data_IF_351448704433
#
_entry.id   IF_351448704433
#
_cell.length_a   1.000
_cell.length_b   1.000
_cell.length_c   1.000
_cell.angle_alpha   90.00
_cell.angle_beta   90.00
_cell.angle_gamma   90.00
#
_symmetry.space_group_name_H-M   'P 1'
#
loop_
_entity.id
_entity.type
_entity.pdbx_description
1 polymer ?
#
# COMPACT_ATOMS: atom_id res chain seq x y z
N UNK A 1 -5.18 26.09 24.66
CA UNK A 1 -4.06 25.08 25.57
C UNK A 1 -3.91 23.66 24.14
N UNK A 2 -2.51 23.79 24.57
CA UNK A 2 -2.16 22.77 22.81
C UNK A 2 -1.92 21.14 23.67
N UNK A 3 -2.92 20.48 23.45
CA UNK A 3 -3.10 19.05 23.71
C UNK A 3 -1.35 18.50 23.55
N UNK A 4 -0.63 18.38 24.11
CA UNK A 4 0.76 17.27 23.92
C UNK A 4 0.32 15.75 23.19
N UNK A 5 0.09 15.71 22.26
CA UNK A 5 -0.19 14.11 21.80
C UNK A 5 1.50 13.54 21.80
N UNK A 6 1.53 12.80 22.46
CA UNK A 6 3.06 11.83 22.32
C UNK A 6 3.00 11.21 21.48
N UNK A 7 3.88 11.33 20.39
CA UNK A 7 3.93 10.77 19.06
C UNK A 7 3.92 9.02 19.48
N UNK A 8 2.50 8.62 19.41
CA UNK A 8 2.46 6.97 19.85
C UNK A 8 3.10 6.30 18.60
N UNK A 9 4.51 5.70 18.56
CA UNK A 9 5.06 4.79 18.30
C UNK A 9 4.78 3.35 18.01
N UNK A 10 4.18 2.89 17.27
CA UNK A 10 3.75 1.58 17.12
C UNK A 10 4.41 0.52 16.21
N UNK A 11 5.85 -0.54 16.85
CA UNK A 11 6.74 -1.41 16.16
C UNK A 11 5.87 -2.36 15.61
N UNK A 12 5.74 -2.41 14.32
CA UNK A 12 4.98 -4.06 14.19
C UNK A 12 5.59 -5.08 14.83
N UNK A 13 6.59 -4.64 15.30
CA UNK A 13 7.07 -5.99 16.66
C UNK A 13 6.35 -6.39 17.75
N UNK A 14 5.25 -6.15 17.87
CA UNK A 14 4.28 -7.00 19.31
C UNK A 14 3.96 -8.29 18.31
N UNK A 15 4.19 -8.57 17.03
CA UNK A 15 3.82 -9.72 16.94
C UNK A 15 5.45 -10.71 16.39
N UNK A 16 6.60 -10.63 16.56
CA UNK A 16 7.69 -10.80 16.21
C UNK A 16 8.73 -10.31 16.15
N UNK A 17 10.58 -10.94 16.77
CA UNK A 17 11.19 -10.60 16.96
C UNK A 17 12.32 -10.67 15.81
N UNK A 18 11.81 -10.42 14.52
CA UNK A 18 12.62 -10.50 13.55
C UNK A 18 12.58 -9.08 12.08
N UNK A 19 13.73 -8.34 12.35
CA UNK A 19 13.91 -7.17 10.73
C UNK A 19 13.07 -5.89 11.45
N UNK A 20 13.99 -4.87 11.74
CA UNK A 20 13.05 -3.36 11.78
C UNK A 20 13.20 -3.28 10.26
N UNK A 21 12.19 -3.39 9.87
CA UNK A 21 12.07 -2.69 8.55
C UNK A 21 12.10 -0.67 8.69
N UNK A 22 12.20 -0.01 7.47
CA UNK A 22 11.73 1.25 7.49
C UNK A 22 10.19 1.54 6.76
N UNK A 23 9.53 2.58 7.42
CA UNK A 23 8.16 3.36 6.39
C UNK A 23 8.61 4.38 5.74
N UNK A 24 8.35 4.22 4.26
CA UNK A 24 8.29 5.15 3.42
C UNK A 24 7.61 5.72 3.10
N UNK A 25 6.09 5.56 2.46
CA UNK A 25 5.10 5.98 3.21
C UNK A 25 3.64 5.58 3.18
N UNK A 26 3.00 6.95 3.82
CA UNK A 26 1.91 6.39 4.07
C UNK A 26 0.63 7.28 3.36
N UNK A 27 -0.90 6.29 3.45
CA UNK A 27 -2.00 6.94 3.24
C UNK A 27 -3.00 6.79 4.32
N UNK A 28 -3.62 8.07 3.95
CA UNK A 28 -5.09 8.19 4.87
C UNK A 28 -6.54 7.44 4.22
N UNK A 29 -6.75 6.54 4.74
CA UNK A 29 -8.15 6.00 4.11
C UNK A 29 -9.10 7.06 3.56
N UNK A 30 -9.77 7.29 2.77
CA UNK A 30 -10.37 8.01 2.32
C UNK A 30 -11.84 8.84 3.20
N UNK A 31 -12.83 7.42 3.63
CA UNK A 31 -13.51 7.56 4.60
C UNK A 31 -13.78 6.82 5.90
N UNK A 32 -12.54 6.04 6.22
CA UNK A 32 -12.23 6.10 7.73
C UNK A 32 -11.27 6.53 7.94
N UNK A 33 -11.37 7.54 8.86
CA UNK A 33 -10.65 8.83 9.38
C UNK A 33 -9.31 8.17 10.19
N UNK A 34 -9.56 6.63 11.03
CA UNK A 34 -8.55 6.19 11.88
C UNK A 34 -8.30 4.89 10.82
N UNK A 35 -7.88 4.73 9.47
CA UNK A 35 -7.56 3.36 9.51
C UNK A 35 -6.26 4.22 8.25
N UNK A 36 -5.25 4.18 8.48
CA UNK A 36 -4.26 4.02 7.06
C UNK A 36 -3.11 3.06 6.91
N UNK A 37 -2.66 3.22 5.48
CA UNK A 37 -2.43 2.32 4.78
C UNK A 37 -0.21 2.60 4.88
N UNK A 38 -0.07 2.10 4.62
CA UNK A 38 1.88 2.04 4.96
C UNK A 38 2.47 1.14 4.18
N UNK A 39 3.13 1.91 3.41
CA UNK A 39 4.26 1.27 2.49
C UNK A 39 5.82 1.43 3.03
N UNK A 40 6.45 0.09 3.13
CA UNK A 40 8.13 0.08 3.18
C UNK A 40 8.77 -1.25 2.77
N UNK A 41 9.86 -1.48 3.72
CA UNK A 41 11.13 -2.16 3.47
C UNK A 41 10.27 -3.82 2.77
N UNK A 42 10.98 -4.13 1.56
CA UNK A 42 11.08 -6.26 1.53
C UNK A 42 9.70 -6.26 1.26
N UNK A 43 8.86 -5.28 0.36
CA UNK A 43 7.40 -5.27 -0.14
C UNK A 43 6.66 -4.92 0.80
N UNK A 44 6.70 -4.81 1.95
CA UNK A 44 6.08 -5.04 2.93
C UNK A 44 4.90 -3.55 2.50
N UNK A 45 3.31 -4.09 2.86
CA UNK A 45 2.28 -3.28 2.92
C UNK A 45 1.40 -3.66 3.72
N UNK A 46 0.76 -2.72 4.53
CA UNK A 46 -0.03 -2.96 5.65
C UNK A 46 -1.39 -1.72 5.75
N UNK A 47 -2.65 -2.45 6.41
CA UNK A 47 -3.07 -1.28 6.80
C UNK A 47 -3.50 -1.52 8.40
N UNK A 48 -3.64 -0.38 8.69
CA UNK A 48 -3.92 -0.32 10.20
C UNK A 48 -4.92 0.65 11.06
N UNK A 49 -5.81 -0.41 11.82
CA UNK A 49 -6.67 1.26 12.44
C UNK A 49 -6.07 1.83 13.75
N UNK A 50 -6.01 2.86 13.64
CA UNK A 50 -5.57 3.67 14.88
C UNK A 50 -5.90 4.17 15.96
N UNK A 51 -7.50 3.48 16.22
CA UNK A 51 -8.34 3.62 17.28
C UNK A 51 -8.37 2.81 17.74
N UNK A 52 -7.85 1.25 17.45
CA UNK A 52 -7.93 -0.17 17.91
C UNK A 52 -6.60 -0.51 17.40
N UNK A 53 -5.47 -0.41 18.55
CA UNK A 53 -4.20 -1.07 18.33
C UNK A 53 -3.72 -2.93 18.42
N UNK A 54 -4.56 -3.36 17.74
CA UNK A 54 -4.20 -4.64 17.18
C UNK A 54 -3.03 -4.97 16.26
N UNK A 55 -3.14 -6.16 15.88
CA UNK A 55 -1.94 -6.59 15.08
C UNK A 55 -2.78 -5.67 13.55
N UNK A 56 -1.66 -4.82 12.96
CA UNK A 56 -1.58 -4.88 11.31
C UNK A 56 -2.65 -5.65 10.32
N UNK A 57 -2.76 -5.38 9.39
CA UNK A 57 -3.32 -6.49 8.44
C UNK A 57 -2.75 -6.37 7.17
N UNK A 58 -1.90 -7.13 7.16
CA UNK A 58 -0.88 -7.11 6.48
C UNK A 58 -1.95 -7.44 4.95
N UNK A 59 -1.35 -6.85 3.43
CA UNK A 59 -1.47 -6.80 2.35
C UNK A 59 -0.48 -7.44 1.80
N UNK A 60 0.85 -7.09 2.03
CA UNK A 60 1.79 -7.36 1.17
C UNK A 60 3.22 -7.86 1.84
N UNK A 61 4.26 -8.40 1.57
CA UNK A 61 5.21 -8.54 2.33
C UNK A 61 6.41 -10.18 2.44
N UNK A 62 7.61 -10.37 2.82
CA UNK A 62 8.03 -11.36 2.79
C UNK A 62 8.16 -11.91 4.13
N UNK A 63 7.64 -13.05 5.04
CA UNK A 63 8.11 -13.47 6.32
C UNK A 63 6.53 -13.72 7.61
N UNK A 64 5.42 -13.58 7.02
CA UNK A 64 4.43 -13.72 7.62
C UNK A 64 3.47 -15.23 7.32
N UNK A 65 3.93 -16.20 7.89
CA UNK A 65 2.96 -17.28 7.74
C UNK A 65 2.05 -17.71 7.58
N UNK A 66 2.30 -18.98 7.03
CA UNK A 66 1.16 -20.32 5.80
C UNK A 66 0.19 -20.16 5.40
N UNK A 67 -0.58 -18.52 4.76
CA UNK A 67 -1.50 -18.12 4.48
C UNK A 67 0.04 -17.36 3.43
N UNK A 68 0.40 -17.60 1.87
CA UNK A 68 1.36 -17.13 0.98
C UNK A 68 0.58 -15.64 0.90
N UNK A 69 1.09 -14.93 1.84
CA UNK A 69 1.04 -13.15 0.94
C UNK A 69 1.83 -13.06 -0.19
N UNK A 70 0.97 -13.34 -1.52
CA UNK A 70 2.15 -12.92 -2.40
C UNK A 70 2.56 -11.27 -2.74
N UNK A 71 3.77 -11.18 -2.54
CA UNK A 71 4.95 -9.50 -2.94
C UNK A 71 4.85 -9.61 -3.90
N UNK A 72 4.48 -8.69 -4.64
CA UNK A 72 4.44 -7.88 -6.24
C UNK A 72 5.74 -7.69 -6.23
N UNK A 73 6.68 -7.43 -5.24
CA UNK A 73 7.95 -6.58 -5.50
C UNK A 73 8.78 -7.68 -3.69
N UNK A 74 9.89 -7.72 -4.15
CA UNK A 74 10.80 -7.97 -2.52
C UNK A 74 11.73 -6.66 -1.91
N UNK A 75 11.86 -5.32 -3.25
CA UNK A 75 12.84 -4.22 -2.40
C UNK A 75 11.43 -3.41 -2.05
N UNK A 76 12.14 -2.28 -1.63
CA UNK A 76 11.97 -1.02 -1.08
C UNK A 76 10.38 -0.61 -1.91
N UNK A 77 9.54 -0.49 -0.96
CA UNK A 77 8.33 0.04 -1.38
C UNK A 77 8.16 1.38 -1.12
N UNK A 78 8.03 2.60 -2.49
CA UNK A 78 8.34 3.70 -2.44
C UNK A 78 6.99 4.35 -2.02
N UNK A 79 6.02 4.72 -2.49
CA UNK A 79 4.43 5.43 -2.42
C UNK A 79 3.62 4.13 -2.52
N UNK A 80 2.69 4.48 -1.29
CA UNK A 80 1.58 3.60 -1.41
C UNK A 80 -0.01 4.55 -1.16
N UNK A 81 -0.53 4.31 -1.81
CA UNK A 81 -2.33 4.90 -2.33
C UNK A 81 -3.25 3.92 -1.87
N UNK A 82 -4.34 4.65 -1.30
CA UNK A 82 -5.57 3.70 -1.73
C UNK A 82 -5.91 3.78 -2.65
N UNK A 83 -6.63 2.48 -3.55
CA UNK A 83 -7.01 2.76 -5.10
C UNK A 83 -8.40 2.52 -4.90
N UNK A 84 -8.87 3.87 -5.17
CA UNK A 84 -10.47 4.37 -5.63
C UNK A 84 -10.57 3.61 -7.04
N UNK A 85 -9.86 3.12 -7.88
CA UNK A 85 -9.88 2.47 -8.82
C UNK A 85 -10.88 1.35 -8.70
N UNK A 86 -12.66 1.04 -8.50
CA UNK A 86 -13.17 0.26 -8.47
C UNK A 86 -13.43 -0.39 -9.44
N UNK A 87 -13.15 -1.70 -9.88
CA UNK A 87 -14.01 -2.43 -11.00
C UNK A 87 -15.44 -2.54 -10.06
N UNK A 88 -16.34 -2.05 -10.66
CA UNK A 88 -17.68 -1.78 -10.79
C UNK A 88 -18.90 -2.93 -10.52
N UNK A 89 -17.91 -3.91 -10.11
CA UNK A 89 -18.78 -5.37 -9.62
C UNK A 89 -18.82 -5.29 -8.15
N UNK A 90 -17.55 -4.73 -7.71
CA UNK A 90 -17.77 -4.94 -5.78
C UNK A 90 -17.78 -4.18 -4.66
N UNK A 91 -18.34 -3.08 -4.81
CA UNK A 91 -18.64 -2.08 -3.83
C UNK A 91 -20.31 -2.57 -3.02
N UNK A 92 -21.01 -3.15 -4.20
CA UNK A 92 -22.63 -3.58 -2.97
C UNK A 92 -21.97 -4.45 -1.97
N UNK A 93 -20.74 -5.82 -2.22
CA UNK A 93 -20.64 -6.56 -1.33
C UNK A 93 -19.18 -6.85 -0.38
N UNK A 94 -18.94 -5.62 -0.50
CA UNK A 94 -17.58 -4.91 0.17
C UNK A 94 -17.88 -4.81 1.93
N UNK A 95 -17.64 -5.83 2.68
CA UNK A 95 -17.95 -5.79 3.80
C UNK A 95 -17.02 -4.53 4.51
N UNK A 96 -17.92 -3.97 5.45
CA UNK A 96 -17.59 -2.69 6.24
C UNK A 96 -16.25 -3.50 6.97
N UNK A 97 -15.70 -3.99 7.41
CA UNK A 97 -14.44 -4.79 7.77
C UNK A 97 -13.25 -4.87 6.45
N UNK A 98 -13.95 -5.17 5.52
CA UNK A 98 -12.30 -5.06 3.75
C UNK A 98 -11.41 -3.93 4.36
N UNK A 99 -10.39 -3.62 3.81
CA UNK A 99 -9.43 -2.77 3.64
C UNK A 99 -9.68 -2.75 2.09
N UNK A 100 -9.76 -1.17 1.83
CA UNK A 100 -9.78 -1.02 0.26
C UNK A 100 -8.41 -1.44 0.01
N UNK A 101 -8.79 -1.88 -1.89
CA UNK A 101 -6.75 -2.19 -2.36
C UNK A 101 -6.33 -1.16 -2.12
N UNK A 102 -4.94 -1.53 -2.21
CA UNK A 102 -3.98 -0.42 -2.14
C UNK A 102 -2.88 -0.79 -3.45
N UNK A 103 -2.53 0.66 -4.16
CA UNK A 103 -1.51 0.56 -4.64
C UNK A 103 -0.37 0.85 -4.58
N UNK A 104 0.86 0.55 -5.06
CA UNK A 104 1.93 0.57 -4.48
C UNK A 104 3.34 0.53 -5.74
N UNK A 105 4.60 1.53 -5.64
CA UNK A 105 5.11 1.71 -6.88
C UNK A 105 6.69 0.74 -5.49
N UNK A 106 7.62 0.41 -6.21
CA UNK A 106 8.75 -0.13 -5.97
C UNK A 106 10.21 0.17 -6.57
N UNK A 107 11.34 -0.35 -5.72
CA UNK A 107 12.23 0.43 -6.19
C UNK A 107 12.94 -0.04 -7.37
N UNK A 108 12.53 -1.51 -7.57
CA UNK A 108 12.50 -2.98 -8.65
C UNK A 108 11.75 -2.46 -10.04
N UNK A 109 10.84 -1.27 -9.50
CA UNK A 109 10.58 -0.47 -11.19
C UNK A 109 8.58 -1.11 -11.29
N UNK A 110 8.63 -1.86 -10.57
CA UNK A 110 6.94 -2.38 -10.14
C UNK A 110 6.05 -1.52 -9.71
N UNK A 111 4.91 -1.72 -10.65
CA UNK A 111 3.54 -0.83 -10.08
C UNK A 111 2.39 -1.85 -10.12
N UNK A 112 2.01 -1.98 -8.78
CA UNK A 112 1.00 -3.10 -8.31
C UNK A 112 -0.43 -2.63 -7.68
N UNK A 113 -1.63 -3.50 -7.79
CA UNK A 113 -2.17 -3.47 -6.70
C UNK A 113 -2.65 -4.27 -6.06
N UNK A 114 -2.76 -4.44 -4.85
CA UNK A 114 -3.42 -5.47 -3.81
C UNK A 114 -4.21 -5.40 -2.85
N UNK A 115 -4.72 -6.55 -2.61
CA UNK A 115 -6.43 -6.56 -2.07
C UNK A 115 -6.13 -7.88 -1.31
N UNK A 116 -6.50 -7.67 0.11
CA UNK A 116 -6.65 -8.61 1.12
C UNK A 116 -7.14 -10.03 1.01
N UNK A 117 -6.81 -10.79 1.11
CA UNK A 117 -6.31 -12.25 0.40
C UNK A 117 -6.85 -12.66 -1.39
N UNK A 118 -6.08 -11.57 -1.94
CA UNK A 118 -6.27 -11.83 -3.21
C UNK A 118 -4.57 -11.89 -4.03
N UNK A 119 -4.83 -12.57 -5.10
CA UNK A 119 -3.00 -12.28 -5.87
C UNK A 119 -2.83 -10.86 -6.09
N UNK A 120 -1.29 -10.32 -5.92
CA UNK A 120 -1.36 -8.72 -7.10
C UNK A 120 -1.49 -8.91 -8.06
N UNK A 121 -1.81 -7.76 -8.80
CA UNK A 121 -1.96 -7.29 -9.41
C UNK A 121 -0.86 -6.27 -10.75
N UNK A 122 -0.09 -6.94 -10.96
CA UNK A 122 0.99 -5.84 -11.63
C UNK A 122 0.49 -5.30 -12.63
N UNK A 123 0.44 -3.92 -12.64
CA UNK A 123 -0.33 -3.11 -13.30
C UNK A 123 0.86 -2.94 -14.56
N UNK A 124 2.21 -2.56 -14.34
CA UNK A 124 3.64 -2.16 -14.73
C UNK A 124 4.53 -2.33 -14.07
N UNK A 125 5.85 -2.83 -15.26
CA UNK A 125 6.95 -3.31 -14.90
C UNK A 125 8.07 -2.21 -15.62
N UNK A 126 8.91 -1.33 -14.86
CA UNK A 126 9.89 -0.32 -15.66
C UNK A 126 11.50 -0.96 -15.04
N UNK A 127 12.39 -0.84 -16.10
CA UNK A 127 13.70 -1.45 -15.72
C UNK A 127 14.59 -0.42 -14.94
N UNK A 128 13.89 0.00 -13.85
CA UNK A 128 14.23 1.31 -13.55
C UNK A 128 13.02 1.39 -12.21
N UNK A 129 13.52 1.99 -10.82
CA UNK A 129 12.61 2.52 -9.83
C UNK A 129 11.28 3.35 -10.66
N UNK A 130 9.76 2.93 -9.62
CA UNK A 130 9.24 3.92 -9.92
C UNK A 130 8.83 4.42 -8.77
N UNK A 131 9.64 5.77 -8.51
CA UNK A 131 9.39 6.51 -7.03
C UNK A 131 8.33 6.91 -6.38
N UNK A 132 7.63 7.69 -7.54
CA UNK A 132 5.91 8.12 -6.59
C UNK A 132 5.22 7.86 -8.06
N UNK A 133 3.74 7.84 -7.84
CA UNK A 133 2.79 7.82 -8.61
C UNK A 133 1.63 8.52 -8.09
N UNK A 134 0.50 9.45 -9.15
CA UNK A 134 -0.64 9.61 -8.66
C UNK A 134 -1.87 8.71 -9.45
N UNK A 135 -2.71 8.78 -8.85
CA UNK A 135 -4.14 8.19 -9.49
C UNK A 135 -5.14 9.40 -9.79
N UNK A 136 -5.42 9.71 -11.25
CA UNK A 136 -6.33 10.79 -11.88
C UNK A 136 -7.38 10.60 -10.85
N UNK A 137 -8.18 11.72 -9.70
CA UNK A 137 -9.44 11.81 -9.11
C UNK A 137 -10.48 11.74 -9.94
N UNK A 138 -10.00 12.29 -11.41
CA UNK A 138 -11.50 12.46 -11.88
C UNK A 138 -11.37 11.28 -13.13
N UNK A 139 -10.28 10.72 -13.37
CA UNK A 139 -10.41 9.01 -14.42
C UNK A 139 -9.48 8.10 -13.50
N UNK A 140 -10.19 8.05 -12.31
CA UNK A 140 -9.41 6.75 -11.97
C UNK A 140 -8.42 5.51 -12.52
N UNK A 141 -8.96 5.27 -13.70
CA UNK A 141 -8.32 4.38 -14.76
C UNK A 141 -6.87 4.79 -15.09
N UNK A 142 -6.76 6.38 -15.17
CA UNK A 142 -5.53 6.83 -15.63
C UNK A 142 -4.23 6.93 -14.03
N UNK A 143 -2.94 6.45 -14.31
CA UNK A 143 -2.48 6.64 -13.67
C UNK A 143 -0.51 7.23 -13.96
N UNK A 144 -0.27 8.28 -13.20
CA UNK A 144 0.86 8.31 -13.63
C UNK A 144 1.96 8.57 -12.74
N UNK A 145 3.08 7.94 -13.56
CA UNK A 145 4.10 7.88 -12.59
C UNK A 145 5.77 8.04 -12.95
N UNK A 146 5.99 8.51 -11.41
CA UNK A 146 7.69 9.04 -12.05
C UNK A 146 8.47 8.20 -12.13
N UNK A 147 9.47 8.13 -12.77
CA UNK A 147 10.82 7.22 -12.86
C UNK A 147 11.85 7.98 -12.54
N UNK A 148 12.99 6.73 -12.75
CA UNK A 148 13.97 7.42 -13.08
C UNK A 148 14.58 8.11 -14.18
N UNK A 149 16.03 8.82 -14.04
CA UNK A 149 16.36 9.73 -14.94
C UNK A 149 15.50 10.80 -15.82
N UNK A 150 14.44 11.79 -14.66
CA UNK A 150 13.55 12.18 -15.03
C UNK A 150 12.27 12.26 -16.13
N UNK A 151 11.95 10.61 -16.09
CA UNK A 151 11.26 10.45 -16.78
C UNK A 151 9.74 10.07 -16.03
N UNK A 152 8.94 10.20 -16.89
CA UNK A 152 7.16 9.35 -16.67
C UNK A 152 7.10 8.91 -17.86
N UNK A 153 5.85 7.74 -16.63
CA UNK A 153 5.25 6.91 -17.50
C UNK A 153 3.77 7.17 -16.99
N UNK A 154 2.64 6.96 -17.75
CA UNK A 154 1.11 7.09 -18.34
C UNK A 154 0.62 5.83 -18.33
N UNK A 155 -0.43 5.24 -17.67
CA UNK A 155 -1.19 4.30 -17.39
C UNK A 155 -2.51 4.11 -17.47
N UNK A 156 -3.24 3.52 -18.60
CA UNK A 156 -4.58 3.89 -18.52
C UNK A 156 -4.88 2.09 -18.30
N UNK A 157 -5.73 1.92 -16.95
CA UNK A 157 -5.84 0.60 -17.05
C UNK A 157 -7.06 0.08 -17.32
N UNK A 158 -7.74 -1.11 -17.85
CA UNK A 158 -8.58 -1.26 -18.41
C UNK A 158 -10.21 -2.07 -17.36
#
# INVERSE_FOLDING_TARGET
>A
MARHLLPFRFPLIRAQRTTSGIVHSIDIHPSRKHTCLAGGSLGTVFAWDLRWQQQPIILSGVGTSEVATHSPCESEVWEVKYDPYMRTSNFGNMSSSRILPAMLCSEDGILAVVEQGEEPIELLAEPCAINSFDIDRQNPSDVICSLEWESIAILSRP
#
